data_IF_319259805565
#
_entry.id   IF_319259805565
#
_cell.length_a   1.000
_cell.length_b   1.000
_cell.length_c   1.000
_cell.angle_alpha   90.00
_cell.angle_beta   90.00
_cell.angle_gamma   90.00
#
_symmetry.space_group_name_H-M   'P 1'
#
loop_
_entity.id
_entity.type
_entity.pdbx_description
1 polymer ?
#
# COMPACT_ATOMS: atom_id res chain seq x y z
N UNK A 1 -33.63 -0.02 -62.36
CA UNK A 1 -34.62 0.42 -60.97
C UNK A 1 -35.14 -1.01 -60.72
N UNK A 2 -35.60 -1.47 -59.57
CA UNK A 2 -33.89 -1.23 -58.26
C UNK A 2 -32.79 -2.51 -58.14
N UNK A 3 -32.17 -2.68 -57.91
CA UNK A 3 -31.63 -4.08 -56.83
C UNK A 3 -31.37 -3.39 -55.54
N UNK A 4 -31.74 -4.32 -54.86
CA UNK A 4 -31.54 -3.98 -53.42
C UNK A 4 -31.01 -5.28 -52.85
N UNK A 5 -29.52 -4.79 -52.63
CA UNK A 5 -28.77 -5.62 -51.85
C UNK A 5 -28.78 -6.15 -50.63
N UNK A 6 -29.01 -7.66 -50.15
CA UNK A 6 -29.17 -8.28 -49.01
C UNK A 6 -27.94 -7.63 -48.31
N UNK A 7 -28.46 -7.05 -46.91
CA UNK A 7 -26.57 -6.82 -45.83
C UNK A 7 -27.11 -7.91 -44.94
N UNK A 8 -26.46 -8.36 -45.34
CA UNK A 8 -25.82 -9.55 -44.16
C UNK A 8 -24.65 -8.97 -43.26
N UNK A 9 -25.50 -8.71 -42.19
CA UNK A 9 -25.10 -8.41 -40.78
C UNK A 9 -24.07 -9.57 -40.63
N UNK A 10 -23.00 -9.59 -40.60
CA UNK A 10 -21.84 -10.13 -40.28
C UNK A 10 -21.89 -10.01 -38.57
N UNK A 11 -22.26 -11.36 -38.13
CA UNK A 11 -22.02 -11.60 -36.45
C UNK A 11 -20.58 -11.67 -36.37
N UNK A 12 -19.50 -10.68 -35.90
CA UNK A 12 -18.57 -10.69 -35.91
C UNK A 12 -18.23 -11.01 -34.44
N UNK A 13 -17.67 -12.26 -34.29
CA UNK A 13 -18.01 -13.67 -33.23
C UNK A 13 -16.36 -12.80 -32.23
N UNK A 14 -17.90 -12.50 -30.81
CA UNK A 14 -17.34 -12.17 -29.68
C UNK A 14 -16.75 -13.66 -28.93
N UNK A 15 -15.54 -13.87 -29.03
CA UNK A 15 -14.83 -15.14 -29.03
C UNK A 15 -13.43 -13.89 -28.21
N UNK A 16 -13.71 -13.17 -27.52
CA UNK A 16 -12.97 -12.51 -26.84
C UNK A 16 -12.38 -13.70 -26.22
N UNK A 17 -11.23 -14.39 -26.31
CA UNK A 17 -10.11 -15.20 -25.70
C UNK A 17 -10.43 -14.80 -24.35
N UNK A 18 -10.59 -15.41 -23.32
CA UNK A 18 -10.87 -15.40 -21.91
C UNK A 18 -9.45 -15.55 -21.59
N UNK A 19 -9.16 -14.69 -20.82
CA UNK A 19 -7.64 -14.78 -19.85
C UNK A 19 -7.33 -16.15 -19.42
N UNK A 20 -6.08 -16.51 -19.59
CA UNK A 20 -5.87 -18.27 -18.83
C UNK A 20 -4.14 -17.01 -18.27
N UNK A 21 -4.32 -17.99 -16.67
CA UNK A 21 -3.81 -18.01 -16.04
C UNK A 21 -2.05 -18.23 -16.49
N UNK A 22 -2.29 -19.01 -17.40
CA UNK A 22 -0.84 -19.59 -18.43
C UNK A 22 -0.02 -18.35 -19.09
N UNK A 23 -1.08 -17.28 -19.43
CA UNK A 23 -0.70 -15.69 -20.09
C UNK A 23 -0.18 -15.30 -19.18
N UNK A 24 0.06 -15.39 -17.77
CA UNK A 24 0.83 -14.77 -16.83
C UNK A 24 2.21 -14.35 -16.70
N UNK A 25 3.07 -13.62 -16.62
CA UNK A 25 4.57 -13.82 -16.66
C UNK A 25 4.76 -15.00 -15.47
N UNK A 26 5.48 -15.91 -15.69
CA UNK A 26 5.85 -16.82 -14.98
C UNK A 26 5.55 -16.65 -13.09
N UNK A 27 6.49 -15.16 -13.17
CA UNK A 27 6.31 -15.11 -11.25
C UNK A 27 4.99 -14.82 -11.15
N UNK A 28 4.91 -14.06 -11.68
CA UNK A 28 3.03 -13.46 -11.16
C UNK A 28 2.25 -14.63 -10.91
N UNK A 29 2.15 -15.74 -12.29
CA UNK A 29 1.59 -16.52 -11.87
C UNK A 29 1.55 -17.18 -10.49
N UNK A 30 2.97 -17.82 -10.47
CA UNK A 30 3.59 -18.35 -9.13
C UNK A 30 3.10 -17.66 -8.01
N UNK A 31 3.06 -16.43 -8.18
CA UNK A 31 2.69 -15.40 -6.77
C UNK A 31 1.20 -15.36 -5.84
N UNK A 32 0.19 -15.35 -7.39
CA UNK A 32 -1.39 -15.78 -7.29
C UNK A 32 -1.66 -16.82 -6.63
N UNK A 33 -0.65 -18.03 -7.17
CA UNK A 33 -1.14 -19.28 -6.93
C UNK A 33 -0.48 -19.76 -5.08
N UNK A 34 0.63 -18.97 -4.65
CA UNK A 34 1.28 -18.78 -3.55
C UNK A 34 0.25 -18.39 -2.63
N UNK A 35 -0.75 -17.14 -2.80
CA UNK A 35 -0.94 -16.64 -1.99
C UNK A 35 -2.59 -17.12 -1.73
N UNK A 36 -3.21 -17.77 -3.19
CA UNK A 36 -4.36 -18.12 -2.69
C UNK A 36 -4.00 -19.73 -3.00
N UNK A 37 -3.36 -20.40 -2.47
CA UNK A 37 -3.08 -21.56 -2.33
C UNK A 37 -3.73 -22.62 -1.72
N UNK A 38 -4.32 -22.22 -0.27
CA UNK A 38 -5.60 -22.81 0.07
C UNK A 38 -6.64 -22.69 -0.43
N UNK A 39 -7.21 -21.81 -1.45
CA UNK A 39 -8.29 -21.92 -2.27
C UNK A 39 -7.97 -22.70 -3.67
N UNK A 40 -6.54 -23.49 -3.86
CA UNK A 40 -6.59 -24.25 -4.92
C UNK A 40 -6.60 -23.54 -6.79
N UNK A 41 -6.14 -24.27 -7.12
CA UNK A 41 -5.77 -23.96 -8.61
C UNK A 41 -6.85 -23.53 -9.10
N UNK A 42 -8.13 -24.34 -9.49
CA UNK A 42 -8.97 -23.73 -10.07
C UNK A 42 -9.57 -22.22 -9.60
N UNK A 43 -9.66 -21.88 -8.32
CA UNK A 43 -10.46 -20.35 -7.53
C UNK A 43 -8.95 -19.70 -8.59
N UNK A 44 -8.02 -19.98 -8.66
CA UNK A 44 -7.04 -18.59 -9.21
C UNK A 44 -7.11 -18.57 -10.81
N UNK A 45 -7.54 -19.57 -11.46
CA UNK A 45 -7.72 -19.31 -12.94
C UNK A 45 -9.06 -18.87 -13.10
N UNK A 46 -9.94 -19.32 -12.31
CA UNK A 46 -11.77 -18.31 -12.20
C UNK A 46 -11.19 -16.89 -11.57
N UNK A 47 -10.10 -16.61 -10.48
CA UNK A 47 -9.76 -15.18 -10.30
C UNK A 47 -9.11 -14.23 -11.91
N UNK A 48 -8.52 -15.10 -12.51
CA UNK A 48 -7.81 -14.68 -13.85
C UNK A 48 -9.12 -14.15 -15.37
N UNK A 49 -9.56 -15.11 -15.28
CA UNK A 49 -10.51 -15.55 -16.17
C UNK A 49 -12.30 -14.31 -15.89
N UNK A 50 -11.85 -14.11 -15.02
CA UNK A 50 -12.94 -12.93 -14.20
C UNK A 50 -12.53 -11.62 -14.22
N UNK A 51 -11.35 -11.69 -13.69
CA UNK A 51 -10.56 -9.86 -13.73
C UNK A 51 -11.15 -8.83 -14.31
N UNK A 52 -11.55 -8.54 -15.89
CA UNK A 52 -11.63 -7.86 -16.49
C UNK A 52 -13.07 -7.25 -16.32
N UNK A 53 -13.80 -8.10 -15.63
CA UNK A 53 -15.21 -7.55 -14.78
C UNK A 53 -14.75 -6.38 -13.88
N UNK A 54 -13.66 -5.94 -13.16
CA UNK A 54 -13.75 -5.33 -12.19
C UNK A 54 -11.70 -5.20 -11.97
N UNK A 55 -11.72 -3.57 -12.69
CA UNK A 55 -9.88 -3.51 -11.91
C UNK A 55 -9.89 -2.99 -10.58
N UNK A 56 -8.58 -3.51 -10.54
CA UNK A 56 -8.18 -3.41 -8.84
C UNK A 56 -8.46 -2.22 -8.12
N UNK A 57 -9.03 -2.46 -7.21
CA UNK A 57 -9.12 -0.73 -6.47
C UNK A 57 -7.95 -0.48 -6.10
N UNK A 58 -7.99 0.96 -6.14
CA UNK A 58 -6.64 1.35 -5.76
C UNK A 58 -6.78 2.62 -4.35
N UNK A 59 -6.22 2.89 -3.75
CA UNK A 59 -6.27 3.26 -2.33
C UNK A 59 -7.54 4.48 -2.44
N UNK A 60 -8.26 5.23 -1.98
CA UNK A 60 -8.70 6.35 -2.02
C UNK A 60 -8.13 7.39 -1.46
N UNK A 61 -8.01 8.52 -2.71
CA UNK A 61 -7.41 9.71 -2.39
C UNK A 61 -7.72 10.26 -1.00
N UNK A 62 -6.66 11.34 0.09
CA UNK A 62 -6.72 11.18 0.99
C UNK A 62 -7.80 12.57 1.15
N UNK A 63 -8.51 13.05 1.98
CA UNK A 63 -9.46 14.41 2.04
C UNK A 63 -8.52 15.33 2.10
N UNK A 64 -9.47 16.34 1.06
CA UNK A 64 -9.08 17.61 0.91
C UNK A 64 -8.07 17.90 -0.77
N UNK A 65 -7.94 18.96 -0.77
CA UNK A 65 -7.87 18.84 -2.40
C UNK A 65 -6.33 18.14 -2.53
N UNK A 66 -5.85 18.03 -4.26
CA UNK A 66 -4.22 17.82 -3.85
C UNK A 66 -3.61 19.06 -3.75
N UNK A 67 -2.31 18.62 -3.37
CA UNK A 67 -1.35 19.62 -3.09
C UNK A 67 -0.02 18.96 -2.47
N UNK A 68 1.05 19.63 -2.55
CA UNK A 68 2.09 19.79 -1.48
C UNK A 68 1.53 19.20 -0.01
N UNK A 69 2.02 18.20 1.11
CA UNK A 69 1.18 18.19 2.59
C UNK A 69 2.85 18.53 3.13
N UNK A 70 2.28 18.98 4.45
CA UNK A 70 3.35 20.06 4.92
C UNK A 70 2.62 19.84 6.63
N UNK A 71 3.96 19.52 7.31
CA UNK A 71 3.39 19.27 8.79
C UNK A 71 4.03 21.18 9.59
N UNK A 72 2.66 20.83 10.25
CA UNK A 72 2.45 22.66 10.60
C UNK A 72 2.56 21.96 12.41
N UNK A 73 3.51 22.95 13.08
CA UNK A 73 3.23 22.69 14.54
C UNK A 73 1.85 23.42 15.29
N UNK A 74 1.38 22.89 15.86
CA UNK A 74 0.38 23.37 17.19
C UNK A 74 0.83 23.72 18.20
N UNK A 75 -0.23 24.03 18.95
CA UNK A 75 -0.38 24.75 19.84
C UNK A 75 -0.40 23.79 21.01
N UNK A 76 -0.74 22.15 20.49
CA UNK A 76 -0.15 20.88 21.35
C UNK A 76 0.69 20.43 21.45
N UNK A 77 1.78 21.25 20.98
CA UNK A 77 3.27 20.77 21.07
C UNK A 77 3.33 19.54 20.07
N UNK A 78 2.65 19.52 19.01
CA UNK A 78 2.84 18.10 18.17
C UNK A 78 2.60 18.82 16.76
N UNK A 79 2.97 18.09 15.54
CA UNK A 79 2.81 18.81 14.47
C UNK A 79 1.92 17.64 13.74
N UNK A 80 1.29 18.16 12.67
CA UNK A 80 0.34 18.18 12.43
C UNK A 80 0.27 18.21 10.74
N UNK A 81 0.18 17.08 10.11
CA UNK A 81 -0.31 17.46 8.46
C UNK A 81 -1.37 17.89 8.37
N UNK A 82 -0.93 19.27 6.99
CA UNK A 82 -1.84 19.39 6.41
C UNK A 82 -1.84 19.61 4.79
N UNK A 83 -2.55 19.54 4.06
CA UNK A 83 -2.61 19.83 2.66
C UNK A 83 -3.21 20.71 2.34
N UNK A 84 -2.69 21.93 1.24
CA UNK A 84 -3.74 22.66 0.40
C UNK A 84 -4.56 23.78 1.60
N UNK A 85 -3.81 24.03 2.75
CA UNK A 85 -3.78 24.63 3.56
C UNK A 85 -5.11 23.91 4.92
N UNK A 86 -5.18 22.63 4.42
CA UNK A 86 -6.18 21.97 5.55
C UNK A 86 -5.81 21.20 5.97
N UNK A 87 -5.85 20.93 7.22
CA UNK A 87 -5.45 20.02 8.40
C UNK A 87 -5.79 18.35 8.08
N UNK A 88 -5.15 17.65 7.82
CA UNK A 88 -5.95 16.08 7.56
C UNK A 88 -5.92 15.63 8.85
N UNK A 89 -5.25 15.92 9.97
CA UNK A 89 -5.35 14.86 11.19
C UNK A 89 -6.77 15.66 12.28
N UNK A 90 -7.73 16.45 11.63
CA UNK A 90 -9.35 16.76 12.01
C UNK A 90 -9.89 17.85 11.49
N UNK A 91 -11.10 18.07 11.57
CA UNK A 91 -12.16 18.73 11.24
C UNK A 91 -11.70 20.68 11.52
N UNK A 92 -11.99 21.40 10.32
CA UNK A 92 -11.62 22.74 11.02
C UNK A 92 -13.20 23.31 11.50
N UNK A 93 -13.17 23.88 11.97
CA UNK A 93 -13.95 24.77 13.25
C UNK A 93 -14.11 26.21 12.35
N UNK A 94 -15.16 27.02 11.72
CA UNK A 94 -15.22 27.95 11.04
C UNK A 94 -15.19 29.23 12.10
N UNK A 95 -15.25 29.06 12.80
CA UNK A 95 -15.87 29.91 13.93
C UNK A 95 -14.23 30.51 14.90
N UNK A 96 -13.20 29.71 15.22
CA UNK A 96 -12.41 29.81 16.08
C UNK A 96 -11.39 29.71 15.29
N UNK A 97 -11.02 29.55 13.71
CA UNK A 97 -9.85 28.74 13.24
C UNK A 97 -8.84 27.99 13.83
N UNK A 98 -9.45 27.03 15.09
CA UNK A 98 -8.75 25.94 15.76
C UNK A 98 -8.93 24.50 14.34
N UNK A 99 -8.68 23.52 14.99
CA UNK A 99 -8.53 22.20 14.07
C UNK A 99 -9.12 20.95 15.25
N UNK A 100 -10.87 20.65 15.01
CA UNK A 100 -11.07 19.46 16.31
C UNK A 100 -10.26 18.09 15.83
N UNK A 101 -9.62 17.90 17.09
CA UNK A 101 -8.77 16.22 16.81
C UNK A 101 -9.73 15.34 18.09
N UNK A 102 -9.58 13.76 17.65
CA UNK A 102 -9.95 12.80 17.96
C UNK A 102 -9.10 11.83 18.35
N UNK A 103 -9.03 11.16 19.22
CA UNK A 103 -7.75 9.94 19.25
C UNK A 103 -8.97 9.18 20.44
N UNK A 104 -8.25 7.91 19.98
CA UNK A 104 -9.32 6.67 20.86
C UNK A 104 -7.99 6.19 21.66
N UNK A 105 -8.28 6.41 23.05
CA UNK A 105 -6.97 6.01 24.01
C UNK A 105 -7.92 4.87 24.97
N UNK A 106 -6.63 3.36 24.98
CA UNK A 106 -7.48 2.42 25.55
C UNK A 106 -5.95 2.16 26.81
N UNK A 107 -6.87 2.12 27.85
CA UNK A 107 -5.55 1.53 28.61
C UNK A 107 -6.11 0.23 29.35
N UNK A 108 -5.07 -0.38 30.12
CA UNK A 108 -5.51 -1.34 31.11
C UNK A 108 -4.55 -1.22 32.41
N UNK A 109 -5.46 -1.20 33.40
CA UNK A 109 -5.27 -1.07 35.28
C UNK A 109 -4.35 -2.17 35.76
N UNK A 110 -3.34 -1.76 36.15
CA UNK A 110 -2.12 -2.92 36.79
C UNK A 110 -2.11 -2.19 38.49
N UNK A 111 -1.54 -3.42 39.30
CA UNK A 111 -1.40 -2.97 40.41
C UNK A 111 -0.73 -1.56 40.87
N UNK A 112 0.01 -0.91 39.99
CA UNK A 112 1.11 -0.03 39.99
C UNK A 112 0.44 1.20 39.34
N UNK A 113 -0.84 0.82 38.26
CA UNK A 113 -1.24 2.33 37.93
C UNK A 113 -1.71 1.86 36.37
N UNK A 114 -2.15 2.66 35.69
CA UNK A 114 -2.61 2.82 34.37
C UNK A 114 -1.76 2.76 33.54
N UNK A 115 -1.55 1.18 32.59
CA UNK A 115 -0.79 1.77 31.57
C UNK A 115 -1.68 1.34 29.64
N UNK A 116 -1.13 2.61 29.23
CA UNK A 116 -1.27 2.64 27.47
C UNK A 116 -1.56 0.69 27.42
N UNK A 117 -2.31 0.78 26.80
CA UNK A 117 -2.37 -0.53 26.07
C UNK A 117 -2.30 -0.87 24.23
N UNK A 118 -0.95 -1.36 24.39
CA UNK A 118 -0.37 -1.83 23.14
C UNK A 118 -0.90 -2.64 22.08
N UNK A 119 -1.94 -3.79 22.63
CA UNK A 119 -2.22 -4.61 22.67
C UNK A 119 -2.06 -6.04 22.49
N UNK A 120 -2.66 -7.33 22.51
CA UNK A 120 -2.35 -8.41 23.04
C UNK A 120 -3.67 -9.10 23.92
N UNK A 121 -3.44 -10.87 24.33
CA UNK A 121 -4.35 -11.19 24.57
C UNK A 121 -4.51 -10.36 26.42
N UNK A 122 -5.94 -10.54 27.05
CA UNK A 122 -5.88 -9.61 28.69
C UNK A 122 -5.52 -10.37 28.84
N UNK A 123 -4.96 -11.75 29.23
CA UNK A 123 -5.38 -13.55 30.10
C UNK A 123 -3.58 -13.26 30.70
N UNK A 124 -3.75 -11.71 31.33
CA UNK A 124 -2.53 -11.58 32.26
C UNK A 124 -2.84 -11.74 33.78
N UNK A 125 -2.58 -12.60 34.38
CA UNK A 125 -2.72 -12.46 36.01
C UNK A 125 -3.29 -11.09 36.82
N UNK A 126 -2.58 -10.11 36.46
CA UNK A 126 -2.14 -8.96 37.10
C UNK A 126 -2.71 -7.49 36.10
N UNK A 127 -4.07 -8.24 35.54
CA UNK A 127 -4.76 -7.23 34.73
C UNK A 127 -5.79 -6.84 35.39
N UNK A 128 -6.22 -5.92 36.26
CA UNK A 128 -7.37 -5.65 37.11
C UNK A 128 -8.72 -4.64 36.66
N UNK A 129 -8.42 -4.19 35.13
CA UNK A 129 -9.50 -3.61 34.32
C UNK A 129 -8.95 -3.42 33.02
N UNK A 130 -9.86 -3.32 32.14
CA UNK A 130 -9.54 -2.49 31.04
C UNK A 130 -10.89 -0.94 30.49
N UNK A 131 -9.78 0.13 30.63
CA UNK A 131 -10.32 1.14 30.47
C UNK A 131 -10.40 1.96 28.85
N UNK A 132 -11.12 2.55 28.80
CA UNK A 132 -11.70 3.47 26.89
C UNK A 132 -12.18 4.82 27.44
N UNK A 133 -11.05 5.82 26.59
CA UNK A 133 -11.76 7.10 26.49
C UNK A 133 -11.73 7.42 24.68
N UNK A 134 -12.50 8.57 24.45
CA UNK A 134 -12.03 9.04 23.46
C UNK A 134 -11.58 10.60 23.47
N UNK A 135 -10.92 10.70 23.63
CA UNK A 135 -9.94 12.17 23.63
C UNK A 135 -10.62 13.12 22.60
N UNK A 136 -10.82 14.61 22.86
CA UNK A 136 -11.19 15.26 22.17
C UNK A 136 -9.96 16.85 22.39
N UNK A 137 -9.44 17.50 21.14
CA UNK A 137 -9.15 18.47 21.50
C UNK A 137 -9.03 19.30 20.34
N UNK A 138 -8.92 21.15 20.60
CA UNK A 138 -8.89 21.76 19.13
C UNK A 138 -7.29 22.17 19.16
N UNK A 139 -6.75 22.50 17.91
CA UNK A 139 -5.39 22.37 17.86
C UNK A 139 -5.51 23.90 16.88
N UNK A 140 -4.46 25.03 17.41
CA UNK A 140 -3.90 25.82 16.60
C UNK A 140 -2.59 25.81 15.64
N UNK A 141 -2.64 26.59 14.69
CA UNK A 141 -0.91 26.33 13.87
C UNK A 141 -0.56 27.57 14.37
N UNK A 142 0.65 27.02 14.83
CA UNK A 142 1.45 28.01 15.89
C UNK A 142 3.08 28.83 15.30
N UNK A 143 3.03 28.39 13.35
CA UNK A 143 4.10 28.91 13.09
C UNK A 143 3.96 28.08 11.38
N UNK A 144 4.86 28.66 10.54
CA UNK A 144 5.13 27.95 9.31
C UNK A 144 4.90 26.40 9.21
N UNK A 145 5.14 25.82 8.07
CA UNK A 145 5.10 24.56 8.01
C UNK A 145 6.61 23.89 7.21
N UNK A 146 6.82 22.57 8.11
CA UNK A 146 8.01 22.47 7.77
C UNK A 146 7.69 20.77 6.71
N UNK A 147 9.39 20.14 5.90
CA UNK A 147 8.80 18.90 5.38
C UNK A 147 8.68 17.84 6.64
N UNK A 148 7.56 17.26 6.41
CA UNK A 148 6.39 16.02 7.16
C UNK A 148 7.63 14.96 7.41
N UNK A 149 8.75 14.94 6.57
CA UNK A 149 10.05 14.15 6.55
C UNK A 149 10.92 14.34 7.80
N UNK A 150 10.90 15.28 7.89
CA UNK A 150 11.95 16.02 9.20
C UNK A 150 11.21 15.68 10.51
N UNK A 151 10.05 15.32 10.92
CA UNK A 151 9.59 15.22 12.16
C UNK A 151 9.27 14.08 12.46
N UNK A 152 10.01 13.98 13.92
CA UNK A 152 10.23 12.39 14.67
C UNK A 152 8.56 12.02 15.15
N UNK A 153 8.48 10.85 15.16
CA UNK A 153 6.81 10.09 15.20
C UNK A 153 6.68 10.53 16.46
N UNK A 154 7.07 10.71 17.98
CA UNK A 154 7.15 11.12 18.90
C UNK A 154 6.36 12.61 18.96
N UNK A 155 6.90 13.36 18.30
CA UNK A 155 6.09 14.76 17.36
C UNK A 155 5.20 14.75 16.85
N UNK A 156 4.48 13.76 16.13
CA UNK A 156 3.45 13.93 14.95
C UNK A 156 2.00 13.53 16.01
N UNK A 157 1.68 14.16 15.40
CA UNK A 157 -0.23 13.98 15.63
C UNK A 157 -0.77 12.41 15.64
N UNK A 158 -0.94 12.12 16.95
CA UNK A 158 -1.82 11.04 17.13
C UNK A 158 -3.53 10.90 16.77
N UNK A 159 -3.93 12.17 16.26
CA UNK A 159 -5.29 12.46 16.46
C UNK A 159 -5.77 12.18 14.54
N UNK A 160 -7.25 11.55 15.06
CA UNK A 160 -7.45 11.45 13.25
C UNK A 160 -7.68 9.73 12.94
N UNK A 161 -8.37 9.60 11.86
CA UNK A 161 -8.98 8.44 11.50
C UNK A 161 -7.16 7.45 11.28
N UNK A 162 -7.32 6.10 11.58
CA UNK A 162 -6.12 5.27 11.54
C UNK A 162 -5.33 5.50 9.87
N UNK A 163 -6.01 5.15 8.80
CA UNK A 163 -5.89 6.07 7.41
C UNK A 163 -4.75 6.65 7.16
N UNK A 164 -4.78 8.09 8.31
CA UNK A 164 -3.89 9.48 8.76
C UNK A 164 -2.69 8.76 9.03
N UNK A 165 -2.01 7.70 9.43
CA UNK A 165 -0.87 7.20 9.94
C UNK A 165 -0.05 6.88 8.67
N UNK A 166 -0.87 6.35 7.88
CA UNK A 166 -0.29 6.42 6.33
C UNK A 166 0.56 8.02 5.10
N UNK A 167 -0.15 8.39 5.93
CA UNK A 167 -0.48 10.26 5.18
C UNK A 167 1.01 11.21 5.57
N UNK A 168 2.17 10.38 6.41
CA UNK A 168 3.19 10.92 7.09
C UNK A 168 4.33 10.26 6.07
N UNK A 169 5.23 10.79 6.04
CA UNK A 169 6.24 10.44 5.65
C UNK A 169 7.00 8.95 6.34
N UNK A 170 7.30 7.58 5.42
CA UNK A 170 7.79 6.67 6.46
C UNK A 170 9.21 7.02 6.76
N UNK A 171 9.55 6.28 7.66
CA UNK A 171 11.01 6.57 8.72
C UNK A 171 11.92 6.10 7.33
N UNK A 172 13.55 6.94 7.44
CA UNK A 172 14.14 6.31 6.68
C UNK A 172 14.69 4.85 6.72
N UNK A 173 14.65 4.11 5.60
CA UNK A 173 15.19 2.81 5.39
C UNK A 173 15.89 2.39 6.49
N UNK A 174 15.97 1.09 6.73
CA UNK A 174 17.03 0.39 7.43
C UNK A 174 18.59 0.37 7.27
N UNK A 175 18.35 -0.08 6.26
CA UNK A 175 20.19 0.00 5.20
C UNK A 175 20.32 1.00 4.36
N UNK A 176 21.20 1.20 4.87
CA UNK A 176 22.09 2.27 3.75
C UNK A 176 21.96 2.14 1.73
N UNK A 177 21.79 1.38 1.83
CA UNK A 177 21.83 0.13 0.21
C UNK A 177 19.78 1.09 0.42
N UNK A 178 19.04 0.47 0.69
CA UNK A 178 17.55 0.91 0.61
C UNK A 178 17.33 2.34 0.75
N UNK A 179 18.07 2.79 1.54
CA UNK A 179 17.89 4.78 1.79
C UNK A 179 18.56 5.59 0.15
N UNK A 180 19.89 5.13 -0.45
CA UNK A 180 20.18 5.72 -1.69
C UNK A 180 19.00 4.58 -2.76
N UNK A 181 18.50 4.01 -2.65
CA UNK A 181 17.77 3.57 -3.85
C UNK A 181 16.18 4.22 -3.84
N UNK A 182 15.86 4.80 -2.80
CA UNK A 182 14.54 5.78 -1.94
C UNK A 182 15.12 7.07 -2.56
N UNK A 183 16.12 7.62 -1.75
CA UNK A 183 16.56 8.92 -2.28
C UNK A 183 16.58 8.87 -4.12
N UNK A 184 17.40 8.51 -4.97
CA UNK A 184 17.42 8.22 -6.37
C UNK A 184 16.04 8.46 -6.89
N UNK A 185 14.88 7.25 -6.78
CA UNK A 185 13.49 7.30 -6.69
C UNK A 185 12.74 8.81 -6.62
N UNK A 186 12.71 9.27 -5.41
CA UNK A 186 12.57 10.44 -5.45
C UNK A 186 13.07 11.65 -5.77
N UNK A 187 14.54 11.93 -6.22
CA UNK A 187 15.13 12.36 -6.78
C UNK A 187 14.40 12.35 -8.45
N UNK A 188 14.33 11.32 -8.83
CA UNK A 188 13.95 11.18 -10.05
C UNK A 188 12.07 11.12 -10.61
N UNK A 189 11.44 11.00 -9.60
CA UNK A 189 10.38 10.42 -10.06
C UNK A 189 9.06 10.89 -9.13
N UNK A 190 9.07 11.49 -8.10
CA UNK A 190 9.11 12.14 -7.05
C UNK A 190 8.64 11.40 -5.51
N UNK A 191 8.46 11.76 -4.48
CA UNK A 191 8.35 11.37 -3.47
C UNK A 191 6.94 10.40 -2.88
N UNK A 192 5.96 10.56 -3.39
CA UNK A 192 4.55 9.99 -3.58
C UNK A 192 4.80 8.48 -3.83
N UNK A 193 3.96 7.58 -3.86
CA UNK A 193 3.25 6.64 -4.65
C UNK A 193 3.73 6.40 -6.24
N UNK A 194 4.38 5.61 -6.65
CA UNK A 194 4.33 5.57 -7.96
C UNK A 194 3.42 4.72 -9.00
N UNK A 195 2.72 4.36 -7.47
CA UNK A 195 1.24 3.58 -8.58
C UNK A 195 0.10 4.61 -8.29
N UNK A 196 -0.37 4.49 -7.43
CA UNK A 196 -1.47 5.86 -7.17
C UNK A 196 -1.15 7.10 -7.21
N UNK A 197 -0.07 7.69 -7.19
CA UNK A 197 -0.05 9.32 -6.54
C UNK A 197 -0.91 9.90 -5.58
N UNK A 198 -1.27 8.96 -4.50
CA UNK A 198 -1.80 9.71 -3.27
C UNK A 198 -1.20 9.73 -2.05
N UNK A 199 -0.46 8.73 -1.89
CA UNK A 199 0.44 8.40 -0.43
C UNK A 199 1.82 8.70 -0.73
N UNK A 200 2.29 9.29 0.32
CA UNK A 200 4.13 8.95 0.61
C UNK A 200 4.45 7.66 0.12
N UNK A 201 5.67 7.56 -0.54
CA UNK A 201 6.26 6.57 -1.21
C UNK A 201 7.18 5.77 0.24
N UNK A 202 7.04 3.98 0.07
CA UNK A 202 7.45 3.64 1.90
C UNK A 202 7.70 2.76 1.27
N UNK A 203 7.86 1.96 0.28
CA UNK A 203 8.73 0.84 0.43
C UNK A 203 9.54 1.38 -1.40
N UNK A 204 10.81 0.54 -1.71
CA UNK A 204 11.41 0.46 -2.95
C UNK A 204 10.92 -1.24 -3.06
N UNK A 205 10.10 -1.13 -4.28
CA UNK A 205 9.56 -2.03 -4.53
C UNK A 205 9.93 -2.53 -6.00
N UNK A 206 10.42 -3.95 -6.56
CA UNK A 206 11.07 -4.60 -7.25
C UNK A 206 10.65 -5.89 -7.66
N UNK A 207 10.62 -5.80 -8.59
CA UNK A 207 10.38 -7.67 -9.04
C UNK A 207 11.39 -8.38 -9.02
N UNK A 208 10.79 -9.35 -8.55
CA UNK A 208 11.22 -10.80 -7.45
C UNK A 208 12.13 -11.40 -8.23
N UNK A 209 11.88 -11.98 -9.58
CA UNK A 209 12.80 -12.43 -10.42
C UNK A 209 14.04 -11.71 -10.90
N UNK A 210 14.14 -10.77 -10.97
CA UNK A 210 15.34 -10.08 -12.32
C UNK A 210 15.45 -9.08 -11.00
N UNK A 211 15.28 -8.96 -9.59
CA UNK A 211 15.77 -7.75 -8.55
C UNK A 211 15.72 -6.47 -9.35
N UNK A 212 15.27 -6.06 -10.80
CA UNK A 212 15.00 -4.60 -11.19
C UNK A 212 13.87 -3.99 -10.50
N UNK A 213 14.16 -2.75 -9.93
CA UNK A 213 13.43 -1.84 -9.42
C UNK A 213 12.35 -1.30 -9.85
N UNK A 214 11.01 -1.58 -9.36
CA UNK A 214 10.14 -0.84 -10.45
C UNK A 214 9.18 0.57 -10.07
N UNK A 215 9.33 0.87 -8.94
CA UNK A 215 9.64 2.37 -8.14
C UNK A 215 9.38 2.44 -6.63
N UNK A 216 8.61 3.59 -6.02
CA UNK A 216 8.50 4.05 -4.75
C UNK A 216 7.41 3.54 -4.76
N UNK A 217 6.89 2.75 -3.74
CA UNK A 217 5.54 2.67 -3.33
C UNK A 217 5.00 3.04 -1.80
N UNK A 218 3.56 3.49 -1.90
CA UNK A 218 2.93 3.30 -0.61
C UNK A 218 2.75 1.94 0.25
N UNK A 219 2.49 1.88 1.62
CA UNK A 219 2.63 0.28 2.21
C UNK A 219 1.18 -0.39 1.91
N UNK A 220 0.38 0.47 1.53
CA UNK A 220 -0.78 -0.47 0.88
C UNK A 220 -0.20 -1.07 -0.82
N UNK A 221 -0.04 0.01 -1.16
CA UNK A 221 0.10 -0.37 -3.09
C UNK A 221 0.86 -1.19 -3.06
N UNK A 222 2.14 -1.57 -2.37
CA UNK A 222 3.12 -2.31 -1.93
C UNK A 222 2.83 -3.78 -1.38
N UNK A 223 1.73 -3.94 -0.69
CA UNK A 223 0.98 -5.29 -0.05
C UNK A 223 0.42 -5.97 -0.92
N UNK A 224 -0.73 -5.23 -1.79
CA UNK A 224 -1.59 -5.24 -2.91
C UNK A 224 -1.08 -5.57 -3.93
N UNK A 225 0.20 -5.13 -4.32
CA UNK A 225 0.51 -4.85 -6.03
C UNK A 225 0.46 -6.44 -6.91
N UNK A 226 1.05 -7.33 -6.08
CA UNK A 226 1.41 -9.13 -6.80
C UNK A 226 0.00 -9.63 -6.22
N UNK A 227 -1.27 -8.95 -5.42
CA UNK A 227 -2.18 -10.20 -6.02
C UNK A 227 -3.76 -9.33 -7.32
N UNK A 228 -2.76 -8.83 -7.92
CA UNK A 228 -3.64 -8.38 -9.40
C UNK A 228 -3.59 -9.16 -10.28
N UNK A 229 -4.54 -10.24 -10.70
CA UNK A 229 -5.02 -10.72 -11.64
C UNK A 229 -4.67 -10.43 -13.08
N UNK A 230 -5.23 -9.44 -12.88
CA UNK A 230 -4.87 -8.75 -14.60
C UNK A 230 -3.82 -8.96 -15.47
N UNK A 231 -3.91 -9.35 -16.68
CA UNK A 231 -2.75 -9.04 -18.03
C UNK A 231 -2.84 -7.40 -17.83
N UNK A 232 -3.37 -6.68 -18.37
CA UNK A 232 -3.51 -5.50 -18.94
C UNK A 232 -4.51 -4.15 -18.42
N UNK A 233 -4.72 -3.46 -18.48
CA UNK A 233 -6.25 -2.42 -18.90
C UNK A 233 -6.37 -2.15 -16.81
N UNK A 234 -5.56 -2.33 -16.25
CA UNK A 234 -5.67 -2.03 -14.51
C UNK A 234 -4.66 -1.29 -14.11
N UNK A 235 -4.59 -0.49 -13.07
CA UNK A 235 -3.44 0.39 -12.91
C UNK A 235 -2.20 -0.57 -12.52
N UNK A 236 -2.36 -1.42 -11.59
CA UNK A 236 -1.88 -2.35 -11.19
C UNK A 236 -1.10 -3.21 -12.38
N UNK A 237 -1.94 -3.94 -13.12
CA UNK A 237 -1.45 -4.31 -14.32
C UNK A 237 0.06 -3.74 -15.33
N UNK A 238 -0.44 -2.22 -15.15
CA UNK A 238 0.11 -1.22 -16.13
C UNK A 238 1.38 -1.18 -15.78
N UNK A 239 1.67 -0.71 -13.99
CA UNK A 239 2.77 -0.83 -13.51
C UNK A 239 3.82 -2.13 -13.48
N UNK A 240 3.16 -3.41 -13.31
CA UNK A 240 3.41 -4.19 -13.47
C UNK A 240 4.32 -4.35 -15.01
N UNK A 241 3.68 -4.18 -15.98
CA UNK A 241 4.22 -4.30 -17.41
C UNK A 241 5.21 -3.16 -17.75
N UNK A 242 5.18 -2.02 -17.53
CA UNK A 242 5.65 -1.15 -17.51
C UNK A 242 6.03 0.16 -16.48
N UNK A 243 6.93 -0.63 -15.69
CA UNK A 243 7.44 0.07 -14.44
C UNK A 243 8.22 1.71 -14.62
N UNK A 244 7.40 2.19 -13.66
CA UNK A 244 7.96 3.98 -13.46
C UNK A 244 9.70 3.98 -13.50
N UNK A 245 9.82 3.08 -12.55
CA UNK A 245 11.64 3.45 -12.67
C UNK A 245 12.41 2.63 -14.06
N UNK A 246 11.62 2.19 -14.64
CA UNK A 246 12.66 0.55 -15.76
C UNK A 246 13.85 1.27 -16.20
N UNK A 247 13.48 2.83 -16.23
CA UNK A 247 14.82 3.16 -17.23
C UNK A 247 15.93 3.70 -16.29
N UNK A 248 15.54 3.92 -15.50
CA UNK A 248 16.93 4.18 -14.01
C UNK A 248 17.64 2.69 -14.22
N UNK A 249 17.70 1.94 -14.09
CA UNK A 249 18.13 0.20 -13.80
C UNK A 249 18.54 0.08 -13.02
N UNK A 250 18.18 0.34 -12.20
CA UNK A 250 18.47 0.39 -10.54
C UNK A 250 18.22 -1.83 -10.20
N UNK A 251 19.15 -1.93 -8.99
CA UNK A 251 18.83 -3.44 -8.98
C UNK A 251 19.14 -3.30 -7.68
N UNK A 252 17.75 -4.06 -6.96
CA UNK A 252 17.20 -4.00 -5.61
C UNK A 252 18.31 -4.87 -4.94
N UNK A 253 18.98 -5.23 -3.49
CA UNK A 253 20.11 -5.79 -3.25
C UNK A 253 19.53 -7.21 -2.75
N UNK A 254 20.02 -8.34 -3.50
CA UNK A 254 19.94 -9.69 -3.05
C UNK A 254 19.79 -9.79 -1.69
N UNK A 255 20.43 -9.72 -0.85
CA UNK A 255 20.49 -9.40 0.56
C UNK A 255 19.33 -9.29 0.96
N UNK A 256 18.85 -8.16 0.74
CA UNK A 256 17.51 -7.52 1.71
C UNK A 256 16.32 -7.78 0.72
N UNK A 257 16.17 -8.97 0.00
CA UNK A 257 15.19 -9.32 -0.37
C UNK A 257 14.61 -10.17 0.51
N UNK A 258 13.31 -10.14 0.60
CA UNK A 258 12.86 -10.68 1.78
C UNK A 258 12.19 -12.28 0.97
N UNK A 259 12.28 -13.20 1.74
CA UNK A 259 11.75 -15.11 1.12
C UNK A 259 11.62 -15.28 2.45
N UNK A 260 10.27 -16.24 1.81
CA UNK A 260 9.58 -17.04 2.75
C UNK A 260 10.54 -18.10 3.06
N UNK A 261 9.85 -18.09 4.63
CA UNK A 261 10.37 -19.65 5.26
C UNK A 261 10.37 -20.41 4.58
N UNK A 262 10.89 -21.55 4.85
CA UNK A 262 11.06 -22.72 4.29
C UNK A 262 9.94 -23.41 4.79
N UNK A 263 9.74 -23.80 6.21
CA UNK A 263 7.84 -24.06 6.45
C UNK A 263 6.90 -23.61 5.49
N UNK A 264 7.18 -22.62 5.27
CA UNK A 264 6.01 -21.38 4.91
C UNK A 264 5.89 -22.36 3.41
N UNK A 265 6.95 -22.20 2.56
CA UNK A 265 7.33 -23.00 0.75
C UNK A 265 6.63 -24.37 1.30
N UNK A 266 6.54 -25.34 2.24
CA UNK A 266 6.48 -26.52 2.29
C UNK A 266 5.29 -27.08 2.46
N UNK A 267 4.27 -26.12 3.01
CA UNK A 267 3.18 -25.93 3.45
C UNK A 267 2.04 -25.63 2.09
N UNK A 268 2.78 -24.25 1.43
CA UNK A 268 1.98 -24.15 -0.03
C UNK A 268 2.13 -25.63 -0.96
N UNK A 269 3.35 -26.16 -0.80
CA UNK A 269 3.86 -27.25 -1.71
C UNK A 269 2.70 -28.04 -1.56
N UNK A 270 2.03 -28.79 -0.05
CA UNK A 270 1.33 -29.63 0.40
C UNK A 270 -0.24 -29.33 0.10
N UNK A 271 -0.11 -27.88 0.08
CA UNK A 271 -1.56 -27.25 -0.54
C UNK A 271 -2.32 -27.08 -2.41
N UNK A 272 -1.18 -27.13 -2.80
CA UNK A 272 -1.24 -26.96 -4.25
C UNK A 272 -0.86 -28.60 -5.24
N UNK A 273 -0.10 -29.76 -4.40
CA UNK A 273 0.55 -30.70 -4.66
C UNK A 273 1.71 -30.50 -5.56
N UNK A 274 2.41 -29.00 -5.92
CA UNK A 274 3.46 -28.73 -6.41
C UNK A 274 4.51 -27.38 -5.94
N UNK A 275 5.38 -27.09 -6.12
CA UNK A 275 5.73 -25.97 -6.15
C UNK A 275 5.72 -24.89 -7.32
N UNK A 276 4.96 -24.01 -6.65
CA UNK A 276 4.92 -22.95 -7.95
C UNK A 276 5.50 -21.91 -8.44
N UNK A 277 6.44 -21.87 -7.61
CA UNK A 277 8.01 -20.92 -7.82
C UNK A 277 9.04 -22.34 -8.84
N UNK A 278 8.86 -23.44 -9.01
CA UNK A 278 9.48 -24.49 -9.66
C UNK A 278 10.06 -23.83 -10.54
N UNK A 279 11.42 -24.01 -10.99
CA UNK A 279 12.25 -23.56 -12.55
C UNK A 279 12.26 -22.07 -12.51
N UNK A 280 11.76 -21.34 -11.63
CA UNK A 280 11.62 -20.02 -11.70
C UNK A 280 13.50 -19.20 -11.16
N UNK A 281 14.40 -19.07 -11.71
CA UNK A 281 15.41 -17.87 -10.94
C UNK A 281 15.54 -17.34 -10.18
N UNK A 282 15.55 -17.36 -9.09
CA UNK A 282 15.72 -16.54 -8.43
C UNK A 282 17.18 -15.15 -8.36
N UNK A 283 16.57 -13.68 -8.37
CA UNK A 283 17.94 -12.90 -8.65
C UNK A 283 19.43 -13.44 -8.20
N UNK A 284 20.25 -13.18 -8.34
CA UNK A 284 21.84 -13.78 -7.96
C UNK A 284 22.28 -11.92 -7.21
#
# INVERSE_FOLDING_TARGET
>A
MRADAGAVVSAVSEDRLMADLDELPPYRRAQLLWRWSHQGVAFVEDLVRNAEKRPCSLPSAPPGPPGRTLALPGDDGRFHLARAGLMLCGQAEAATGAWSHRQHCGWVERGYGPQEWKGGRVDDADTVAWGSLVAEWLVRPTGPGVDPGTVDRPDRCLGGAYGLMHLWPPRPARTASVRRLRAALVDALGADCHLCGLYPGAMVDHDHQTGRVRGLLCAYCNRVLEECPHLTGCPRADYLLAPPAAGLNLVYPASQQWRPKESTRQRVIEQLGFDPFEGLSQPS
#
